data_IF_105626142427
#
_entry.id   IF_105626142427
#
_cell.length_a   1.000
_cell.length_b   1.000
_cell.length_c   1.000
_cell.angle_alpha   90.00
_cell.angle_beta   90.00
_cell.angle_gamma   90.00
#
_symmetry.space_group_name_H-M   'P 1'
#
loop_
_entity.id
_entity.type
_entity.pdbx_description
1 polymer ?
#
# COMPACT_ATOMS: atom_id res chain seq x y z
N UNK A 1 -6.11 5.62 10.13
CA UNK A 1 -7.66 5.60 9.85
C UNK A 1 -7.58 7.31 9.43
N UNK A 2 -8.03 7.51 8.15
CA UNK A 2 -8.37 9.13 7.89
C UNK A 2 -9.75 9.11 7.82
N UNK A 3 -9.60 10.74 7.97
CA UNK A 3 -11.65 11.01 7.89
C UNK A 3 -11.09 12.48 7.03
N UNK A 4 -12.10 12.63 5.87
CA UNK A 4 -11.67 13.85 5.39
C UNK A 4 -11.92 15.38 5.82
N UNK A 5 -12.77 15.35 7.64
CA UNK A 5 -13.10 16.34 7.78
C UNK A 5 -11.14 16.79 8.62
N UNK A 6 -11.07 15.63 8.81
CA UNK A 6 -9.30 16.13 9.48
C UNK A 6 -8.00 16.01 8.78
N UNK A 7 -8.22 15.80 7.42
CA UNK A 7 -7.25 15.95 6.14
C UNK A 7 -7.28 17.36 5.57
N UNK A 8 -8.44 17.84 5.90
CA UNK A 8 -9.05 19.25 5.32
C UNK A 8 -9.09 19.45 4.07
N UNK A 9 -9.21 17.87 3.17
CA UNK A 9 -9.29 17.89 1.32
C UNK A 9 -10.32 18.08 1.24
N UNK A 10 -10.65 18.56 -0.12
CA UNK A 10 -11.95 19.33 -1.01
C UNK A 10 -12.32 18.10 -1.43
N UNK A 11 -11.70 16.79 -1.94
CA UNK A 11 -12.20 16.06 -2.34
C UNK A 11 -10.75 14.89 -2.25
N UNK A 12 -11.08 13.47 -1.97
CA UNK A 12 -9.75 12.46 -2.26
C UNK A 12 -10.05 11.31 -3.66
N UNK A 13 -9.16 11.08 -4.14
CA UNK A 13 -9.71 9.95 -5.27
C UNK A 13 -8.74 8.66 -4.53
N UNK A 14 -9.26 7.32 -4.10
CA UNK A 14 -8.89 6.25 -3.94
C UNK A 14 -9.25 5.36 -4.47
N UNK A 15 -8.40 4.14 -5.01
CA UNK A 15 -8.41 3.03 -5.54
C UNK A 15 -8.75 1.77 -4.66
N UNK A 16 -9.75 1.10 -4.74
CA UNK A 16 -10.47 -0.16 -3.88
C UNK A 16 -9.36 -1.45 -3.87
N UNK A 17 -9.08 -1.54 -4.84
CA UNK A 17 -7.81 -2.48 -5.11
C UNK A 17 -6.68 -2.30 -3.97
N UNK A 18 -6.28 -1.36 -3.21
CA UNK A 18 -5.32 -0.87 -2.43
C UNK A 18 -6.36 -1.37 -0.58
N UNK A 19 -7.56 -1.57 -0.98
CA UNK A 19 -7.97 -1.49 0.44
C UNK A 19 -9.27 -3.04 0.14
N UNK A 20 -8.42 -3.96 -0.33
CA UNK A 20 -9.49 -5.03 -0.65
C UNK A 20 -10.25 -5.24 -1.87
N UNK A 21 -11.26 -4.06 -2.05
CA UNK A 21 -11.99 -4.03 -3.23
C UNK A 21 -11.45 -4.59 -4.58
N UNK A 22 -12.48 -4.29 -5.63
CA UNK A 22 -12.22 -4.81 -6.85
C UNK A 22 -11.04 -3.59 -7.88
N UNK A 23 -10.67 -3.41 -9.06
CA UNK A 23 -10.00 -2.34 -9.84
C UNK A 23 -10.91 -1.24 -9.94
N UNK A 24 -11.62 -0.87 -8.82
CA UNK A 24 -12.17 0.57 -9.35
C UNK A 24 -11.66 1.32 -8.89
N UNK A 25 -12.01 2.86 -9.12
CA UNK A 25 -11.63 4.08 -8.32
C UNK A 25 -12.65 4.42 -7.31
N UNK A 26 -12.54 5.06 -6.20
CA UNK A 26 -14.04 6.33 -5.84
C UNK A 26 -13.33 7.53 -5.83
N UNK A 27 -13.94 8.39 -6.19
CA UNK A 27 -13.91 10.02 -5.73
C UNK A 27 -15.05 10.21 -4.77
N UNK A 28 -14.37 10.92 -3.22
CA UNK A 28 -15.36 11.29 -2.15
C UNK A 28 -15.32 13.16 -2.29
N UNK A 29 -16.13 13.71 -2.52
CA UNK A 29 -15.58 14.96 -2.52
C UNK A 29 -17.11 16.30 -1.80
N UNK A 30 -17.13 16.77 -1.28
CA UNK A 30 -17.99 17.78 -0.33
C UNK A 30 -18.67 18.17 -1.44
N UNK A 31 -19.67 17.73 -1.00
CA UNK A 31 -21.49 18.09 -1.83
C UNK A 31 -21.03 19.63 -2.44
N UNK A 32 -20.99 21.03 -1.97
CA UNK A 32 -20.78 21.79 -2.38
C UNK A 32 -19.67 21.60 -3.92
N UNK A 33 -18.69 21.01 -3.74
CA UNK A 33 -17.98 21.02 -4.75
C UNK A 33 -18.50 20.38 -6.21
N UNK A 34 -19.26 19.47 -5.56
CA UNK A 34 -19.94 18.27 -6.56
C UNK A 34 -20.94 19.22 -7.50
N UNK A 35 -21.26 20.28 -6.49
CA UNK A 35 -22.35 21.17 -7.25
C UNK A 35 -21.77 22.03 -7.73
N UNK A 36 -20.98 22.49 -7.81
CA UNK A 36 -20.31 23.56 -7.98
C UNK A 36 -19.39 23.88 -9.46
N UNK A 37 -18.67 22.44 -9.77
CA UNK A 37 -18.43 22.08 -10.76
C UNK A 37 -19.18 21.32 -11.69
N UNK A 38 -18.77 22.05 -13.35
CA UNK A 38 -19.54 20.93 -14.13
C UNK A 38 -18.19 20.35 -15.36
N UNK A 39 -18.55 19.12 -14.87
CA UNK A 39 -17.17 18.16 -15.67
C UNK A 39 -18.00 17.77 -17.20
N UNK A 40 -16.53 18.10 -18.07
CA UNK A 40 -17.08 17.75 -19.42
C UNK A 40 -17.59 16.31 -19.46
N UNK A 41 -18.58 16.40 -20.56
CA UNK A 41 -19.42 15.32 -20.45
C UNK A 41 -20.40 15.44 -21.71
N UNK A 42 -20.93 13.91 -22.18
CA UNK A 42 -22.11 14.06 -22.99
C UNK A 42 -23.23 14.83 -22.48
N UNK A 43 -24.05 15.52 -23.56
CA UNK A 43 -25.41 15.67 -23.75
C UNK A 43 -26.29 15.15 -22.85
N UNK A 44 -26.19 13.62 -22.95
CA UNK A 44 -27.34 13.14 -22.93
C UNK A 44 -26.98 12.64 -21.32
N UNK A 45 -26.19 12.62 -20.51
CA UNK A 45 -25.89 12.15 -19.05
C UNK A 45 -26.80 13.27 -18.41
N UNK A 46 -27.11 12.56 -17.21
CA UNK A 46 -27.64 13.62 -15.96
C UNK A 46 -27.00 14.81 -15.60
N UNK A 47 -27.87 15.51 -15.37
CA UNK A 47 -26.98 17.27 -15.04
C UNK A 47 -27.13 17.23 -13.40
N UNK A 48 -27.54 16.23 -12.83
CA UNK A 48 -27.50 16.27 -11.25
C UNK A 48 -26.60 15.64 -10.26
N UNK A 49 -26.16 16.43 -9.62
CA UNK A 49 -24.96 14.91 -8.82
C UNK A 49 -26.02 13.95 -7.99
N UNK A 50 -25.23 12.98 -7.89
CA UNK A 50 -23.87 12.30 -7.91
C UNK A 50 -23.47 12.29 -9.73
N UNK A 51 -24.75 11.65 -10.29
CA UNK A 51 -25.07 10.99 -11.55
C UNK A 51 -24.29 12.22 -13.03
N UNK A 52 -24.02 13.21 -12.87
CA UNK A 52 -23.19 14.21 -13.60
C UNK A 52 -21.82 13.61 -13.35
N UNK A 53 -21.27 13.12 -12.87
CA UNK A 53 -19.86 12.82 -12.48
C UNK A 53 -19.47 10.97 -13.12
N UNK A 54 -20.85 10.69 -13.61
CA UNK A 54 -20.74 9.15 -14.41
C UNK A 54 -20.32 9.16 -15.68
N UNK A 55 -19.21 8.99 -16.58
CA UNK A 55 -19.27 8.54 -17.99
C UNK A 55 -20.59 7.77 -18.50
N UNK A 56 -21.10 6.89 -18.17
CA UNK A 56 -22.07 5.84 -18.70
C UNK A 56 -22.82 4.87 -17.53
N UNK A 57 -22.45 3.99 -18.00
CA UNK A 57 -23.12 2.32 -17.32
C UNK A 57 -22.37 2.24 -16.04
N UNK A 58 -22.68 1.74 -15.27
CA UNK A 58 -21.47 1.48 -13.62
C UNK A 58 -21.13 0.06 -14.30
N UNK A 59 -20.12 0.33 -13.46
CA UNK A 59 -19.72 -1.57 -13.38
C UNK A 59 -20.15 -2.13 -12.38
N UNK A 60 -22.00 -2.63 -12.11
CA UNK A 60 -22.25 -2.63 -10.96
C UNK A 60 -21.95 -3.92 -10.07
N UNK A 61 -21.26 -5.28 -10.81
CA UNK A 61 -20.57 -6.30 -10.03
C UNK A 61 -19.53 -5.35 -9.18
N UNK A 62 -18.61 -4.42 -9.65
CA UNK A 62 -17.58 -4.15 -8.93
C UNK A 62 -17.83 -2.72 -7.77
N UNK A 63 -18.76 -2.61 -7.98
CA UNK A 63 -19.72 -1.61 -7.03
C UNK A 63 -20.28 -1.97 -5.86
N UNK A 64 -20.68 -3.65 -6.48
CA UNK A 64 -21.27 -4.52 -4.98
C UNK A 64 -19.66 -4.71 -4.17
N UNK A 65 -18.47 -5.74 -5.11
CA UNK A 65 -17.59 -5.68 -4.84
C UNK A 65 -16.53 -4.34 -3.48
N UNK A 66 -16.69 -3.36 -4.02
CA UNK A 66 -16.26 -2.00 -3.46
C UNK A 66 -17.12 -1.59 -1.96
N UNK A 67 -18.74 -1.68 -2.20
CA UNK A 67 -19.03 -1.85 -0.76
C UNK A 67 -19.00 -2.94 -0.23
N UNK A 68 -18.93 -4.53 -0.47
CA UNK A 68 -18.32 -5.61 0.71
C UNK A 68 -17.26 -5.02 1.09
N UNK A 69 -15.87 -4.61 0.70
CA UNK A 69 -14.46 -4.67 1.00
C UNK A 69 -15.05 -3.30 1.84
N UNK A 70 -15.66 -2.19 1.68
CA UNK A 70 -16.19 -1.38 2.63
C UNK A 70 -16.61 -1.64 4.03
N UNK A 71 -17.70 -2.17 3.96
CA UNK A 71 -18.18 -3.31 5.08
C UNK A 71 -17.19 -3.63 6.00
N UNK A 72 -16.40 -4.79 5.34
CA UNK A 72 -15.43 -5.32 5.31
C UNK A 72 -14.04 -4.35 6.49
N UNK A 73 -14.13 -3.28 6.36
CA UNK A 73 -13.12 -2.57 6.23
C UNK A 73 -13.57 -1.83 8.09
N UNK A 74 -15.24 -1.80 7.55
CA UNK A 74 -15.93 -1.17 8.93
C UNK A 74 -15.72 -2.09 10.29
N UNK A 75 -16.04 -3.40 10.33
CA UNK A 75 -15.84 -4.35 11.20
C UNK A 75 -14.39 -4.62 12.02
N UNK A 76 -13.76 -4.04 11.09
CA UNK A 76 -12.07 -4.31 12.28
C UNK A 76 -12.21 -3.22 13.19
N UNK A 77 -11.72 -3.42 14.10
CA UNK A 77 -11.22 -2.56 15.54
C UNK A 77 -9.55 -1.94 14.45
N UNK A 78 -9.33 -0.81 14.13
CA UNK A 78 -8.26 -0.07 14.01
C UNK A 78 -7.58 0.05 14.47
N UNK A 79 -7.58 -0.13 15.44
CA UNK A 79 -6.58 0.39 17.56
C UNK A 79 -5.95 -1.03 17.18
N UNK A 80 -6.71 -2.15 17.50
CA UNK A 80 -6.20 -3.29 17.75
C UNK A 80 -5.21 -4.03 16.22
N UNK A 81 -5.68 -3.35 14.88
CA UNK A 81 -5.22 -3.55 13.78
C UNK A 81 -3.77 -2.90 14.06
N UNK A 82 -4.12 -1.74 13.97
CA UNK A 82 -2.55 -0.98 14.02
C UNK A 82 -1.42 -1.25 15.44
N UNK A 83 -1.32 -1.74 16.58
CA UNK A 83 -1.20 -2.08 17.28
C UNK A 83 -0.59 -3.68 16.72
N UNK A 84 -1.63 -4.50 16.33
CA UNK A 84 -0.62 -5.14 15.80
C UNK A 84 0.28 -5.25 14.13
N UNK A 85 0.01 -4.87 13.38
CA UNK A 85 0.57 -4.55 12.31
C UNK A 85 1.79 -3.79 13.12
N UNK A 86 2.01 -2.89 14.08
CA UNK A 86 3.15 -2.30 14.31
C UNK A 86 4.34 -2.92 15.32
N UNK A 87 3.35 -4.25 15.80
CA UNK A 87 4.61 -5.23 16.46
C UNK A 87 5.59 -5.82 15.57
N UNK A 88 4.21 -6.06 14.46
CA UNK A 88 4.88 -7.19 13.49
C UNK A 88 6.42 -6.35 12.67
N UNK A 89 5.72 -4.95 11.80
CA UNK A 89 7.11 -4.03 11.45
C UNK A 89 8.39 -4.05 12.61
N UNK A 90 8.13 -3.98 13.66
CA UNK A 90 9.09 -3.35 14.61
C UNK A 90 9.89 -4.74 14.89
N UNK A 91 9.33 -5.85 15.33
CA UNK A 91 10.05 -7.30 15.16
C UNK A 91 10.69 -7.22 13.79
N UNK A 92 10.11 -7.34 12.78
CA UNK A 92 10.91 -7.43 11.47
C UNK A 92 12.26 -6.16 11.18
N UNK A 93 11.77 -5.34 11.57
CA UNK A 93 13.13 -3.96 11.59
C UNK A 93 14.18 -4.24 12.82
N UNK A 94 13.84 -4.78 13.51
CA UNK A 94 14.99 -5.23 14.51
C UNK A 94 15.74 -6.53 14.29
N UNK A 95 15.16 -7.07 13.49
CA UNK A 95 16.11 -8.41 13.26
C UNK A 95 16.40 -8.40 11.91
N UNK A 96 16.41 -7.32 11.16
CA UNK A 96 16.82 -6.44 9.98
C UNK A 96 18.48 -6.51 10.29
N UNK A 97 17.88 -5.16 11.01
CA UNK A 97 18.69 -4.66 11.05
C UNK A 97 20.09 -5.30 12.11
N UNK A 98 20.14 -6.34 12.92
CA UNK A 98 20.84 -7.08 13.33
C UNK A 98 21.59 -7.85 11.94
N UNK A 99 21.18 -7.86 11.19
CA UNK A 99 22.19 -8.23 9.71
C UNK A 99 23.58 -7.37 9.23
N UNK A 100 24.64 -7.48 8.91
CA UNK A 100 25.53 -6.64 8.47
C UNK A 100 25.50 -6.47 7.36
N UNK A 101 24.81 -7.47 6.34
CA UNK A 101 23.97 -7.42 5.05
C UNK A 101 23.06 -6.90 4.36
N UNK A 102 22.34 -6.33 5.22
CA UNK A 102 21.21 -5.74 5.30
C UNK A 102 21.30 -3.86 5.47
N UNK A 103 20.94 -3.17 4.62
CA UNK A 103 20.60 -1.99 4.58
C UNK A 103 19.13 -1.34 4.61
N UNK A 104 18.65 -0.73 5.66
CA UNK A 104 17.14 -0.64 5.90
C UNK A 104 17.25 0.71 5.16
N UNK A 105 16.08 1.20 5.23
CA UNK A 105 15.93 2.97 4.58
C UNK A 105 14.35 3.04 4.73
N UNK A 106 14.66 4.35 5.38
CA UNK A 106 13.59 5.36 5.66
C UNK A 106 13.29 5.02 7.49
N UNK A 107 13.18 5.83 8.49
CA UNK A 107 13.24 5.78 9.57
C UNK A 107 12.23 6.53 10.54
N UNK A 108 11.44 6.78 9.87
CA UNK A 108 10.27 8.11 10.56
C UNK A 108 9.25 7.11 11.30
N UNK A 109 9.25 7.67 12.73
CA UNK A 109 8.80 6.79 13.69
C UNK A 109 7.28 6.46 13.30
N UNK A 110 6.69 7.59 13.29
CA UNK A 110 5.48 7.38 12.72
C UNK A 110 4.64 6.78 11.17
N UNK A 111 4.61 5.46 10.60
CA UNK A 111 4.83 4.97 9.45
C UNK A 111 3.57 4.05 8.90
N UNK A 112 3.36 3.39 7.68
CA UNK A 112 3.16 2.11 7.76
C UNK A 112 3.67 0.89 7.73
N UNK A 113 2.81 -0.40 8.23
CA UNK A 113 3.57 -1.16 8.32
C UNK A 113 4.11 -1.54 7.54
N UNK A 114 5.22 -1.13 6.80
CA UNK A 114 5.90 -1.37 5.47
C UNK A 114 7.53 -1.20 5.77
N UNK A 115 8.61 -1.63 5.34
CA UNK A 115 10.04 -2.02 4.72
C UNK A 115 10.07 -1.67 4.13
N UNK A 116 11.75 -1.02 3.72
CA UNK A 116 12.46 -1.29 2.27
C UNK A 116 14.18 -1.15 2.74
N UNK A 117 14.31 -2.14 2.07
CA UNK A 117 16.12 -2.85 2.23
C UNK A 117 16.24 -3.21 0.99
N UNK A 118 17.83 -3.58 1.23
CA UNK A 118 18.59 -3.96 0.17
C UNK A 118 19.43 -5.07 0.83
N UNK A 119 20.21 -6.02 -0.03
CA UNK A 119 20.84 -7.34 0.80
C UNK A 119 22.54 -6.87 -0.16
N UNK A 120 23.35 -6.79 0.40
CA UNK A 120 24.46 -6.61 0.12
C UNK A 120 25.16 -7.16 -1.00
N UNK A 121 25.79 -7.38 -2.54
CA UNK A 121 25.86 -7.93 -3.46
C UNK A 121 24.73 -8.92 -4.05
N UNK A 122 23.36 -8.60 -3.79
CA UNK A 122 22.56 -8.83 -4.87
C UNK A 122 21.63 -7.05 -5.18
N UNK A 123 21.00 -7.52 -5.95
CA UNK A 123 19.65 -6.31 -6.82
C UNK A 123 18.60 -6.98 -6.10
N UNK A 124 17.73 -6.00 -5.83
CA UNK A 124 16.47 -5.69 -5.26
C UNK A 124 15.29 -7.11 -6.29
N UNK A 125 16.00 -6.87 -7.49
CA UNK A 125 15.20 -8.11 -7.99
C UNK A 125 15.47 -9.56 -7.94
N UNK A 126 16.72 -10.46 -7.74
CA UNK A 126 17.48 -11.00 -7.37
C UNK A 126 17.43 -11.81 -5.46
N UNK A 127 17.14 -10.43 -4.85
CA UNK A 127 16.14 -10.89 -3.55
C UNK A 127 14.82 -11.65 -3.53
N UNK A 128 13.82 -10.58 -4.10
CA UNK A 128 12.71 -10.81 -4.65
C UNK A 128 12.49 -12.33 -5.12
N UNK A 129 13.22 -12.61 -6.04
CA UNK A 129 13.05 -13.98 -6.57
C UNK A 129 13.60 -14.81 -5.48
N UNK A 130 14.93 -14.90 -4.78
CA UNK A 130 15.05 -15.25 -3.39
C UNK A 130 14.16 -15.82 -2.56
N UNK A 131 13.33 -14.60 -2.20
CA UNK A 131 12.06 -14.89 -1.45
C UNK A 131 11.37 -15.66 -2.01
N UNK A 132 10.72 -15.36 -2.82
CA UNK A 132 9.37 -16.09 -3.68
C UNK A 132 10.02 -17.57 -3.79
N UNK A 133 10.93 -17.82 -4.27
CA UNK A 133 11.27 -19.46 -3.36
C UNK A 133 11.29 -19.84 -2.06
N UNK A 134 10.99 -19.11 -0.92
CA UNK A 134 10.22 -19.20 -0.04
C UNK A 134 8.92 -19.06 0.54
N UNK A 135 8.05 -18.85 -0.52
CA UNK A 135 6.81 -18.07 -0.79
C UNK A 135 6.23 -16.99 0.43
N UNK A 136 7.76 -16.40 -0.01
CA UNK A 136 7.82 -14.48 0.68
C UNK A 136 7.39 -13.84 -0.50
N UNK A 137 6.13 -13.12 -0.43
CA UNK A 137 6.14 -12.34 -1.80
C UNK A 137 6.32 -10.79 -0.99
N UNK A 138 7.35 -10.23 -1.51
CA UNK A 138 7.35 -9.02 -1.62
C UNK A 138 7.42 -8.21 -3.46
N UNK A 139 7.73 -6.77 -3.07
CA UNK A 139 8.48 -6.13 -4.50
C UNK A 139 9.81 -5.22 -4.76
N UNK A 140 9.92 -5.26 -5.19
CA UNK A 140 10.91 -4.88 -6.12
C UNK A 140 11.00 -3.76 -6.85
N UNK A 141 12.51 -2.68 -6.97
CA UNK A 141 12.32 -1.72 -7.56
C UNK A 141 11.56 -0.58 -7.31
N UNK A 142 11.87 0.58 -7.53
CA UNK A 142 10.91 2.00 -7.44
C UNK A 142 10.13 2.62 -6.93
N UNK A 143 9.08 2.16 -7.21
CA UNK A 143 7.69 2.07 -6.34
C UNK A 143 6.78 3.19 -7.21
N UNK A 144 7.42 3.65 -8.46
CA UNK A 144 7.11 4.81 -8.86
C UNK A 144 7.69 6.14 -7.97
N UNK A 145 8.61 5.63 -6.82
CA UNK A 145 8.96 6.81 -6.32
C UNK A 145 10.79 6.80 -7.35
N UNK A 146 10.53 7.42 -8.24
CA UNK A 146 11.86 7.32 -9.27
C UNK A 146 12.53 8.90 -8.62
N UNK A 147 12.23 10.01 -7.68
CA UNK A 147 13.01 10.60 -7.79
C UNK A 147 14.07 10.51 -6.19
N UNK A 148 12.56 9.98 -5.27
CA UNK A 148 13.30 9.28 -3.74
C UNK A 148 14.67 7.67 -4.26
N UNK A 149 14.03 7.02 -5.04
CA UNK A 149 15.26 6.09 -5.79
C UNK A 149 16.35 7.12 -5.68
N UNK A 150 16.80 7.81 -6.73
CA UNK A 150 17.19 8.70 -7.45
C UNK A 150 18.49 9.70 -6.05
N UNK A 151 17.94 10.01 -5.21
CA UNK A 151 18.17 10.93 -3.89
C UNK A 151 19.21 9.44 -2.77
N UNK A 152 18.46 8.91 -3.09
CA UNK A 152 18.87 7.71 -1.76
C UNK A 152 20.40 6.78 -2.61
N UNK A 153 20.16 7.09 -4.06
CA UNK A 153 21.50 6.48 -4.69
C UNK A 153 21.30 4.91 -4.92
N UNK A 154 19.78 4.91 -5.52
CA UNK A 154 19.32 3.01 -5.35
C UNK A 154 18.90 2.81 -6.96
N UNK A 155 19.25 3.82 -7.68
CA UNK A 155 19.06 3.45 -9.17
C UNK A 155 19.98 2.62 -9.97
N UNK A 156 20.06 1.87 -10.82
CA UNK A 156 18.70 1.55 -11.51
C UNK A 156 18.12 0.64 -11.43
N UNK A 157 18.12 0.01 -9.43
CA UNK A 157 18.05 -1.60 -9.26
C UNK A 157 17.00 -1.12 -8.09
N UNK A 158 17.00 0.16 -7.61
CA UNK A 158 15.09 0.40 -6.66
C UNK A 158 16.15 -0.45 -5.00
N UNK A 159 14.94 -0.87 -4.24
CA UNK A 159 14.99 -1.91 -3.01
C UNK A 159 13.77 -2.82 -3.18
N UNK A 160 13.74 -3.56 -2.37
CA UNK A 160 12.49 -4.29 -1.74
C UNK A 160 11.99 -3.40 -0.49
N UNK A 161 10.66 -3.85 -1.22
CA UNK A 161 9.61 -3.52 0.06
C UNK A 161 8.95 -4.89 0.26
N UNK A 162 8.90 -4.60 1.82
CA UNK A 162 7.80 -5.63 2.71
C UNK A 162 6.85 -4.92 3.08
N UNK A 163 5.63 -5.53 3.79
CA UNK A 163 4.60 -4.78 4.29
C UNK A 163 3.83 -6.14 5.28
N UNK A 164 3.46 -5.83 6.34
CA UNK A 164 2.40 -6.44 6.90
C UNK A 164 1.19 -5.76 6.91
N UNK A 165 0.19 -6.95 7.17
CA UNK A 165 -1.31 -6.43 7.29
C UNK A 165 -2.21 -7.52 8.35
N UNK A 166 -2.91 -6.75 8.83
CA UNK A 166 -3.85 -7.50 9.77
C UNK A 166 -4.05 -8.69 10.17
N UNK A 167 -3.66 -9.56 8.96
CA UNK A 167 -4.10 -11.02 8.58
C UNK A 167 -2.54 -11.75 8.88
N UNK A 168 -1.41 -10.95 8.67
CA UNK A 168 -0.44 -11.94 8.86
C UNK A 168 0.11 -12.23 10.34
N UNK A 169 1.30 -13.12 10.54
CA UNK A 169 1.24 -13.55 12.00
C UNK A 169 2.64 -13.24 12.49
N UNK A 170 3.07 -13.34 13.93
CA UNK A 170 4.62 -13.46 13.92
C UNK A 170 5.19 -14.58 13.04
N UNK A 171 4.73 -15.50 12.78
CA UNK A 171 5.76 -16.22 11.90
C UNK A 171 5.98 -16.56 10.26
N UNK A 172 5.40 -15.54 10.15
CA UNK A 172 5.03 -14.65 8.93
C UNK A 172 6.58 -13.70 8.89
N UNK A 173 7.02 -13.26 10.03
CA UNK A 173 8.04 -11.90 10.14
C UNK A 173 8.98 -13.27 10.73
N UNK A 174 9.27 -13.88 11.44
CA UNK A 174 10.15 -14.84 11.78
C UNK A 174 10.78 -15.52 10.03
N UNK A 175 9.71 -15.66 8.99
CA UNK A 175 10.61 -16.75 8.03
C UNK A 175 10.75 -15.70 6.97
N UNK A 176 10.27 -14.61 7.30
CA UNK A 176 11.68 -13.30 6.43
C UNK A 176 12.51 -13.39 6.66
N UNK A 177 12.66 -12.82 8.34
CA UNK A 177 13.78 -12.68 8.91
C UNK A 177 14.92 -14.07 8.35
N UNK A 178 14.17 -15.52 8.25
CA UNK A 178 15.24 -16.38 8.25
C UNK A 178 15.65 -16.68 6.82
N UNK A 179 15.12 -16.57 6.14
CA UNK A 179 15.13 -16.16 4.78
C UNK A 179 16.15 -15.10 3.86
N UNK A 180 15.79 -13.98 4.64
CA UNK A 180 16.82 -12.84 4.15
C UNK A 180 18.00 -13.10 5.11
N UNK A 181 18.61 -13.78 6.11
CA UNK A 181 19.48 -14.36 6.90
C UNK A 181 20.05 -15.45 5.75
N UNK A 182 19.51 -16.07 5.08
CA UNK A 182 20.33 -17.28 3.99
C UNK A 182 20.48 -16.46 3.16
N UNK A 183 20.20 -15.34 2.85
CA UNK A 183 21.23 -14.24 1.83
C UNK A 183 22.33 -14.20 1.99
N UNK A 184 22.72 -13.82 2.66
CA UNK A 184 24.27 -13.51 3.48
C UNK A 184 25.24 -14.66 2.59
N UNK A 185 25.13 -16.05 2.55
CA UNK A 185 25.82 -17.16 2.35
C UNK A 185 26.22 -17.48 0.70
N UNK A 186 25.71 -16.80 -0.09
CA UNK A 186 25.66 -16.66 -1.81
C UNK A 186 26.48 -15.48 -2.07
#
# INVERSE_FOLDING_TARGET
RFDLATLNADAIACSAYKWFGPHVSVLCARPELLEAYRPDKLNPSPAESPDRWELGTLPFESLAGVRAAAEYLLELDFDAVRAHEEALLAAALDGLAEMDHVTLYGAAPDRAPTLMFNVAGMTSREVARALAEHEIAVWDGNYYAWELERHLGLAPHGAVRAGFLHYNDAADAERLLAAVAGLARR
#
